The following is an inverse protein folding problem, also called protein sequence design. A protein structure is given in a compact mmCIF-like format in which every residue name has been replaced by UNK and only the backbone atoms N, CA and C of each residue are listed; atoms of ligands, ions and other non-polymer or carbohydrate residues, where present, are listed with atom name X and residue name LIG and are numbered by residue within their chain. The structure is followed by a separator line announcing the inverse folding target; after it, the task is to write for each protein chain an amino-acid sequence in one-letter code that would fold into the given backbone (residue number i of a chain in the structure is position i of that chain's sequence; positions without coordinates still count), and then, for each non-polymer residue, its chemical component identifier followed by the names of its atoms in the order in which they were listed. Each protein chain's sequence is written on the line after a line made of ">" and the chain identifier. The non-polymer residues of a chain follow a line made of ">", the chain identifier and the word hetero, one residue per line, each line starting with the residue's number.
data_IF_015203075742
#
_entry.id   IF_015203075742
#
_cell.length_a   1.000
_cell.length_b   1.000
_cell.length_c   1.000
_cell.angle_alpha   90.00
_cell.angle_beta   90.00
_cell.angle_gamma   90.00
#
_symmetry.space_group_name_H-M   'P 1'
#
loop_
_entity.id
_entity.type
_entity.pdbx_description
1 polymer ?
#
# COMPACT_ATOMS: atom_id res chain seq x y z
N UNK A 1 3.53 12.88 5.28
CA UNK A 1 5.36 12.97 5.58
C UNK A 1 5.22 11.23 5.84
N UNK A 2 5.96 10.41 5.89
CA UNK A 2 6.84 9.52 6.23
C UNK A 2 7.62 9.82 7.37
N UNK A 3 7.50 9.00 8.73
CA UNK A 3 8.17 9.14 9.78
C UNK A 3 9.30 8.67 9.39
N UNK A 4 11.24 9.72 9.80
CA UNK A 4 12.25 9.76 10.06
C UNK A 4 12.55 8.35 10.18
N UNK A 5 11.93 7.80 11.52
CA UNK A 5 12.88 6.76 11.61
C UNK A 5 12.07 5.51 10.57
N UNK A 6 10.59 5.53 10.45
CA UNK A 6 10.82 4.61 8.89
C UNK A 6 10.96 4.61 7.97
N UNK A 7 11.39 5.76 7.37
CA UNK A 7 12.29 5.99 6.08
C UNK A 7 13.57 5.59 6.38
N UNK A 8 14.41 5.68 7.42
CA UNK A 8 15.35 5.32 7.40
C UNK A 8 15.48 3.87 7.53
N UNK A 9 14.33 3.29 8.36
CA UNK A 9 14.75 1.69 8.27
C UNK A 9 13.95 0.87 6.83
N UNK A 10 13.62 1.43 6.07
CA UNK A 10 12.60 0.83 4.58
C UNK A 10 14.19 0.75 4.02
N UNK A 11 15.01 2.68 4.19
CA UNK A 11 16.20 2.78 3.14
C UNK A 11 17.17 1.29 3.57
N UNK A 12 17.43 1.13 4.64
CA UNK A 12 18.47 0.02 5.29
C UNK A 12 17.14 -1.75 4.77
N UNK A 13 16.21 -1.65 4.77
CA UNK A 13 16.02 -2.87 4.03
C UNK A 13 16.31 -2.90 2.70
N UNK A 14 15.63 -2.06 2.32
CA UNK A 14 15.96 -1.90 0.32
C UNK A 14 17.00 -2.07 -0.28
N UNK A 15 18.47 -1.46 1.01
CA UNK A 15 19.76 -2.20 0.60
C UNK A 15 19.88 -3.21 1.01
N UNK A 16 19.35 -3.90 1.91
CA UNK A 16 19.98 -5.70 1.99
C UNK A 16 19.15 -6.77 0.74
N UNK A 17 17.80 -5.87 0.46
CA UNK A 17 16.89 -6.66 -0.43
C UNK A 17 16.40 -5.72 -1.43
N UNK A 18 17.39 -5.26 -2.37
CA UNK A 18 16.94 -4.67 -3.26
C UNK A 18 16.01 -4.87 -4.54
N UNK A 19 15.73 -6.56 -4.18
CA UNK A 19 14.48 -7.06 -5.53
C UNK A 19 12.96 -6.82 -4.44
N UNK A 20 13.02 -6.75 -3.49
CA UNK A 20 12.11 -6.57 -3.18
C UNK A 20 11.57 -4.70 -2.92
N UNK A 21 12.59 -4.37 -3.35
CA UNK A 21 12.15 -2.64 -4.28
C UNK A 21 11.15 -2.29 -5.62
N UNK A 22 10.22 -1.52 -5.88
CA UNK A 22 10.08 -1.22 -7.27
C UNK A 22 10.85 -0.19 -7.65
N UNK A 23 10.08 1.01 -8.32
CA UNK A 23 11.08 1.94 -9.13
C UNK A 23 10.24 3.06 -8.51
N UNK A 24 10.62 4.26 -7.84
CA UNK A 24 10.18 5.43 -8.05
C UNK A 24 9.30 5.98 -9.55
N UNK A 25 7.87 6.18 -8.22
CA UNK A 25 6.53 6.79 -9.26
C UNK A 25 6.81 7.94 -9.34
N UNK A 26 6.58 9.07 -10.53
CA UNK A 26 6.74 10.40 -10.75
C UNK A 26 5.62 11.08 -10.47
N UNK A 27 5.22 12.10 -10.41
CA UNK A 27 4.07 12.98 -10.15
C UNK A 27 2.95 13.23 -10.75
N UNK A 28 3.51 12.87 -12.22
CA UNK A 28 2.03 12.51 -13.26
C UNK A 28 1.79 11.08 -13.13
N UNK A 29 2.51 10.09 -12.81
CA UNK A 29 1.57 8.94 -12.78
C UNK A 29 0.85 8.97 -11.35
N UNK A 30 1.42 9.59 -10.18
CA UNK A 30 0.72 9.74 -9.30
C UNK A 30 -0.92 10.28 -9.25
N UNK A 31 -0.84 11.49 -10.38
CA UNK A 31 -2.67 12.22 -10.70
C UNK A 31 -3.27 11.31 -11.68
N UNK A 32 -2.36 10.68 -12.20
CA UNK A 32 -2.99 9.49 -13.17
C UNK A 32 -3.85 8.44 -12.35
N UNK A 33 -3.54 7.74 -10.98
CA UNK A 33 -3.27 7.30 -10.12
C UNK A 33 -5.06 7.79 -9.32
N UNK A 34 -4.62 8.89 -8.84
CA UNK A 34 -5.79 9.88 -8.62
C UNK A 34 -6.99 9.94 -9.63
N UNK A 35 -6.76 10.46 -10.62
CA UNK A 35 -7.50 9.98 -11.62
C UNK A 35 -8.17 9.30 -12.10
N UNK A 36 -7.53 8.34 -12.37
CA UNK A 36 -8.49 6.20 -12.69
C UNK A 36 -9.05 5.89 -11.23
N UNK A 37 -8.74 6.49 -10.00
CA UNK A 37 -9.25 5.55 -9.17
C UNK A 37 -10.12 6.59 -8.60
N UNK A 38 -10.98 7.89 -8.36
CA UNK A 38 -11.36 8.87 -7.77
C UNK A 38 -11.17 8.94 -6.45
N UNK A 39 -9.63 8.65 -6.04
CA UNK A 39 -9.15 9.05 -4.73
C UNK A 39 -8.04 10.04 -4.67
N UNK A 40 -7.66 10.51 -3.90
CA UNK A 40 -6.39 10.94 -3.57
C UNK A 40 -5.88 10.27 -2.48
N UNK A 41 -4.36 10.04 -3.40
CA UNK A 41 -3.45 9.53 -2.43
C UNK A 41 -2.80 10.42 -0.98
N UNK A 42 -3.34 9.01 0.43
CA UNK A 42 -2.69 9.15 1.27
C UNK A 42 -1.09 10.43 1.77
N UNK A 43 -0.72 10.73 1.82
CA UNK A 43 0.66 11.91 2.00
C UNK A 43 2.17 10.39 2.35
N UNK A 44 1.72 10.14 3.37
CA UNK A 44 2.65 8.97 3.65
C UNK A 44 2.82 8.22 2.35
N UNK A 45 1.51 7.57 2.18
CA UNK A 45 1.49 6.48 1.00
C UNK A 45 2.10 7.31 -0.53
N UNK A 46 1.60 8.14 -0.82
CA UNK A 46 2.32 9.05 -2.01
C UNK A 46 4.13 9.04 -1.78
N UNK A 47 4.44 9.72 -0.55
CA UNK A 47 5.57 9.79 -0.33
C UNK A 47 6.38 8.16 -0.47
N UNK A 48 5.81 7.08 0.10
CA UNK A 48 6.17 5.88 -0.19
C UNK A 48 6.37 5.27 -1.63
N UNK A 49 5.52 5.51 -2.53
CA UNK A 49 5.41 5.16 -4.23
C UNK A 49 6.58 6.05 -4.35
N UNK A 50 6.37 7.09 -4.70
CA UNK A 50 7.31 8.11 -5.15
C UNK A 50 8.70 7.53 -4.75
N UNK A 51 9.13 7.64 -3.48
CA UNK A 51 10.68 6.65 -3.41
C UNK A 51 10.84 5.29 -3.72
N UNK A 52 9.89 4.68 -3.32
CA UNK A 52 9.90 3.11 -3.67
C UNK A 52 9.42 2.39 -4.58
N UNK A 53 8.60 3.07 -5.78
CA UNK A 53 7.43 1.99 -6.47
C UNK A 53 6.49 1.35 -5.19
N UNK A 54 6.45 0.22 -6.00
CA UNK A 54 5.29 -1.10 -5.16
C UNK A 54 6.54 -2.30 -4.65
N UNK A 55 6.32 -2.39 -3.44
CA UNK A 55 7.21 -3.49 -2.82
C UNK A 55 7.03 -4.35 -2.10
N UNK A 56 7.72 -5.37 -1.32
CA UNK A 56 7.51 -6.03 -0.74
C UNK A 56 8.36 -6.19 0.46
N UNK A 57 7.85 -5.63 1.69
CA UNK A 57 8.67 -5.50 2.88
C UNK A 57 7.98 -6.35 3.88
N UNK A 58 9.22 -7.30 3.95
CA UNK A 58 9.14 -8.54 4.68
C UNK A 58 8.21 -9.25 3.97
N UNK A 59 6.65 -9.69 4.72
CA UNK A 59 5.57 -10.44 4.34
C UNK A 59 4.77 -9.97 3.53
N UNK A 60 4.61 -8.56 3.54
CA UNK A 60 4.08 -7.36 3.40
C UNK A 60 4.02 -7.01 1.66
N UNK A 61 3.03 -6.96 1.33
CA UNK A 61 2.61 -6.91 -0.19
C UNK A 61 2.37 -5.44 -0.63
N UNK A 62 2.65 -4.47 -0.91
CA UNK A 62 2.04 -2.91 -0.93
C UNK A 62 2.76 -2.60 -2.63
N UNK A 63 1.74 -2.57 -3.26
CA UNK A 63 1.20 -2.50 -4.53
C UNK A 63 1.33 -1.00 -5.00
N UNK A 64 2.02 -0.75 -6.30
CA UNK A 64 2.25 0.59 -7.25
C UNK A 64 2.19 0.86 -8.17
N UNK A 65 2.57 1.25 -8.79
CA UNK A 65 2.60 1.49 -10.11
C UNK A 65 3.65 0.58 -11.09
N UNK A 66 4.90 1.12 -10.23
CA UNK A 66 6.03 0.36 -10.43
C UNK A 66 6.76 -0.26 -9.49
N UNK A 67 6.08 -1.92 -9.82
CA UNK A 67 6.44 -2.98 -8.67
C UNK A 67 7.81 -3.54 -8.91
N UNK A 68 8.20 -4.16 -7.68
CA UNK A 68 9.17 -4.83 -7.61
C UNK A 68 8.49 -6.52 -8.09
N UNK A 69 9.70 -6.87 -8.79
CA UNK A 69 9.30 -8.17 -10.03
C UNK A 69 8.81 -9.34 -8.64
N UNK A 70 8.74 -9.10 -7.38
CA UNK A 70 7.86 -10.21 -6.63
C UNK A 70 6.35 -10.16 -6.45
N UNK A 71 5.65 -8.62 -7.26
CA UNK A 71 4.72 -8.41 -7.07
C UNK A 71 3.93 -8.84 -8.35
N UNK A 72 4.59 -9.12 -9.58
CA UNK A 72 3.70 -10.09 -10.97
C UNK A 72 3.53 -8.34 -11.38
N UNK A 73 2.79 -8.41 -12.82
CA UNK A 73 2.53 -7.25 -13.29
C UNK A 73 1.39 -6.46 -12.54
N UNK A 74 0.25 -6.60 -12.27
CA UNK A 74 -0.85 -6.36 -11.55
C UNK A 74 -0.25 -4.76 -10.76
N UNK A 75 -1.06 -3.60 -11.55
CA UNK A 75 -0.60 -2.34 -11.12
C UNK A 75 -1.60 -2.07 -9.48
N UNK A 76 -1.79 -0.81 -8.80
CA UNK A 76 -2.23 -0.41 -8.08
C UNK A 76 -3.80 0.08 -8.21
N UNK A 77 -3.44 0.24 -9.76
CA UNK A 77 -4.96 0.35 -10.15
C UNK A 77 -5.97 -0.78 -11.04
N UNK A 78 -4.94 -2.09 -11.31
CA UNK A 78 -5.59 -3.10 -11.27
C UNK A 78 -6.38 -3.98 -10.24
N UNK A 79 -5.57 -3.50 -9.31
CA UNK A 79 -5.27 -4.18 -7.55
C UNK A 79 -6.78 -3.65 -6.88
N UNK A 80 -7.05 -2.17 -7.01
CA UNK A 80 -8.29 -1.43 -6.60
C UNK A 80 -9.94 -1.91 -7.57
N UNK A 81 -9.41 -1.99 -9.10
CA UNK A 81 -10.43 -2.51 -9.77
C UNK A 81 -10.78 -3.76 -9.34
N UNK A 82 -10.18 -4.54 -9.28
CA UNK A 82 -10.54 -6.16 -8.71
C UNK A 82 -11.08 -6.33 -7.54
N UNK A 83 -10.63 -5.92 -6.98
CA UNK A 83 -11.59 -5.93 -5.14
C UNK A 83 -12.24 -5.01 -4.73
N UNK A 84 -12.67 -3.85 -5.74
CA UNK A 84 -13.86 -2.62 -5.14
C UNK A 84 -15.04 -2.98 -4.76
N UNK A 85 -15.45 -4.33 -5.51
CA UNK A 85 -17.22 -5.08 -4.60
C UNK A 85 -16.79 -5.56 -3.61
N UNK A 86 -15.70 -5.36 -3.25
CA UNK A 86 -15.50 -5.61 -1.34
C UNK A 86 -15.92 -4.65 -0.51
N UNK A 87 -15.49 -3.57 -0.58
CA UNK A 87 -15.40 -2.00 -0.14
C UNK A 87 -16.45 -1.45 -0.43
N UNK A 88 -17.90 -1.92 0.01
CA UNK A 88 -19.13 -1.15 -0.55
C UNK A 88 -19.60 -0.13 0.00
N UNK A 89 -18.92 0.42 0.68
CA UNK A 89 -19.30 1.40 1.86
C UNK A 89 -19.30 3.12 1.83
N UNK A 90 -19.06 3.29 -0.22
CA UNK A 90 -19.26 4.25 -0.30
C UNK A 90 -18.42 5.86 -0.09
N UNK A 91 -17.18 5.03 0.47
CA UNK A 91 -16.30 5.48 0.45
C UNK A 91 -15.01 5.72 0.02
N UNK A 92 -14.15 6.59 -0.23
CA UNK A 92 -12.97 6.32 -1.52
C UNK A 92 -11.64 5.71 -0.19
N UNK A 93 -11.64 4.29 -0.39
CA UNK A 93 -10.89 3.41 0.04
C UNK A 93 -9.55 3.11 -1.09
N UNK A 94 -8.70 3.24 -0.57
CA UNK A 94 -7.77 2.83 -1.51
C UNK A 94 -6.71 1.46 -1.18
N UNK A 95 -7.43 0.82 -1.66
CA UNK A 95 -6.56 -0.54 -2.00
C UNK A 95 -5.01 -0.71 -2.20
N UNK A 96 -4.19 -1.44 -1.25
CA UNK A 96 -2.76 -1.23 -1.64
C UNK A 96 -1.90 -2.66 -1.24
N UNK A 97 -2.56 -3.46 -1.14
CA UNK A 97 -2.43 -4.97 -1.21
C UNK A 97 -3.33 -5.63 -0.29
N UNK A 98 -3.19 -7.38 -0.15
CA UNK A 98 -3.53 -8.10 0.15
C UNK A 98 -2.67 -9.05 1.64
N UNK A 99 -3.79 -9.53 1.98
CA UNK A 99 -3.12 -10.40 3.27
C UNK A 99 -2.45 -11.73 2.85
N UNK A 100 -2.43 -12.09 1.07
CA UNK A 100 -2.09 -13.47 0.60
C UNK A 100 -3.28 -14.10 0.92
N UNK A 101 -4.35 -13.81 1.62
CA UNK A 101 -5.79 -14.96 2.08
C UNK A 101 -6.90 -14.12 0.58
N UNK A 102 -6.40 -13.20 0.33
CA UNK A 102 -7.64 -12.69 -0.75
C UNK A 102 -8.40 -11.64 0.06
N UNK A 103 -7.86 -11.06 1.10
CA UNK A 103 -8.61 -9.79 1.83
C UNK A 103 -7.35 -8.91 1.72
N UNK A 104 -8.53 -7.76 1.14
CA UNK A 104 -7.64 -6.79 0.43
C UNK A 104 -7.31 -5.52 2.09
N UNK A 105 -6.26 -5.17 2.06
CA UNK A 105 -5.41 -3.68 2.83
C UNK A 105 -5.90 -2.77 2.51
N UNK A 106 -6.05 -1.95 3.13
CA UNK A 106 -6.58 -0.47 2.52
C UNK A 106 -5.91 0.75 3.32
N UNK A 107 -6.43 2.17 2.72
CA UNK A 107 -5.99 3.30 3.62
C UNK A 107 -7.17 4.25 3.17
N UNK A 108 -8.11 3.72 4.48
CA UNK A 108 -9.37 4.64 4.49
C UNK A 108 -9.52 5.95 4.46
N UNK A 109 -10.43 6.98 4.48
CA UNK A 109 -10.06 8.43 3.99
C UNK A 109 -9.65 9.30 5.47
N UNK A 110 -9.93 8.80 6.37
CA UNK A 110 -9.36 8.88 7.81
C UNK A 110 -7.99 8.20 7.78
N UNK A 111 -7.63 7.99 7.02
CA UNK A 111 -6.24 7.92 6.93
C UNK A 111 -5.58 6.36 7.62
N UNK A 112 -6.90 5.89 7.98
CA UNK A 112 -6.18 4.14 9.06
C UNK A 112 -6.35 3.34 8.31
N UNK A 113 -5.53 2.42 8.28
CA UNK A 113 -5.32 1.42 7.39
C UNK A 113 -6.03 0.13 8.31
N UNK A 114 -6.40 -0.63 7.19
CA UNK A 114 -7.82 -1.48 7.46
C UNK A 114 -7.67 -2.98 6.84
N UNK A 115 -7.82 -3.95 7.13
CA UNK A 115 -7.83 -4.92 6.50
C UNK A 115 -9.79 -5.69 6.27
N UNK A 116 -9.82 -5.92 5.51
CA UNK A 116 -11.22 -6.53 4.99
C UNK A 116 -11.37 -8.07 5.33
N UNK A 117 -12.12 -9.07 5.74
CA UNK A 117 -12.25 -10.25 5.73
C UNK A 117 -13.53 -10.56 5.19
N UNK A 118 -13.12 -11.32 3.61
CA UNK A 118 -14.41 -11.86 3.05
C UNK A 118 -14.90 -12.82 3.42
N UNK A 119 -14.40 -13.50 4.54
CA UNK A 119 -15.05 -14.92 4.49
C UNK A 119 -15.79 -14.55 6.02
N UNK A 120 -15.77 -13.73 6.54
CA UNK A 120 -16.45 -13.30 7.94
C UNK A 120 -17.25 -11.74 7.93
N UNK A 121 -17.04 -11.24 6.77
CA UNK A 121 -17.63 -9.77 6.54
C UNK A 121 -17.20 -8.62 7.46
N UNK A 122 -15.94 -9.06 8.03
CA UNK A 122 -15.47 -8.15 9.26
C UNK A 122 -14.26 -7.21 8.87
N UNK A 123 -14.51 -6.19 9.71
CA UNK A 123 -13.77 -4.65 8.94
C UNK A 123 -12.61 -4.90 10.12
N UNK A 124 -10.98 -4.88 10.09
CA UNK A 124 -9.71 -4.41 11.06
C UNK A 124 -9.28 -3.78 10.87
N UNK A 125 -9.29 -2.87 12.00
CA UNK A 125 -7.95 -1.71 11.93
C UNK A 125 -6.62 -2.54 12.63
N UNK A 126 -5.55 -2.18 11.43
CA UNK A 126 -4.19 -2.34 11.37
C UNK A 126 -3.14 -1.80 12.11
N UNK A 127 -3.35 -0.24 11.78
CA UNK A 127 -2.94 0.81 12.02
C UNK A 127 -3.23 1.98 12.34
N UNK A 128 -3.01 2.67 12.82
CA UNK A 128 -3.70 4.29 12.82
C UNK A 128 -3.35 5.10 11.59
N UNK A 129 -2.30 5.03 10.67
CA UNK A 129 -1.78 5.41 10.00
C UNK A 129 -1.16 4.78 9.05
N UNK A 130 -0.65 4.99 7.77
CA UNK A 130 0.51 4.03 6.68
C UNK A 130 1.95 4.47 7.39
N UNK A 131 2.26 5.24 8.35
CA UNK A 131 3.36 5.33 8.43
C UNK A 131 3.81 4.35 9.60
N UNK A 132 2.66 4.07 10.64
CA UNK A 132 2.46 2.87 11.83
C UNK A 132 2.37 1.42 10.91
N UNK A 133 1.51 1.53 9.99
CA UNK A 133 1.65 0.16 9.19
C UNK A 133 2.93 -0.36 9.25
N UNK A 134 3.82 0.50 8.09
CA UNK A 134 4.88 0.39 7.84
C UNK A 134 6.08 -0.22 8.94
N UNK A 135 5.71 0.60 10.27
CA UNK A 135 6.88 0.40 10.99
C UNK A 135 6.51 -0.82 11.81
N UNK A 136 5.28 -1.17 11.98
CA UNK A 136 4.40 -2.48 12.58
C UNK A 136 5.22 -3.60 11.25
N UNK A 137 5.02 -3.41 10.33
CA UNK A 137 5.69 -4.86 9.53
C UNK A 137 7.22 -4.93 9.49
N UNK A 138 8.19 -3.82 9.77
CA UNK A 138 9.54 -3.54 9.94
C UNK A 138 9.60 -4.15 11.66
N UNK A 139 8.99 -4.75 12.39
CA UNK A 139 9.60 -4.37 13.98
C UNK A 139 9.19 -6.41 13.88
N UNK A 140 8.69 -6.95 12.45
CA UNK A 140 7.86 -8.46 13.02
C UNK A 140 8.86 -8.95 12.97
N UNK A 141 8.70 -9.90 13.64
CA UNK A 141 10.34 -11.00 13.69
C UNK A 141 9.84 -12.47 12.52
#
# INVERSE_FOLDING_TARGET
>A
MLNKFVLEQLIAFFQKNPVAQGKPTTDDEVLNVEKSLNVKLDDDFKEFTMRFGGCVVRDAQIYGIHNSEFLGEDTIIDLNKEFSDYLKDGKSNLIIGTDGWGNPIYISPSKTVMIYNHDTDELLTLAANFSDYLEKILKKQ
#
